data_IF_062774952697
#
_entry.id   IF_062774952697
#
_cell.length_a   1.000
_cell.length_b   1.000
_cell.length_c   1.000
_cell.angle_alpha   90.00
_cell.angle_beta   90.00
_cell.angle_gamma   90.00
#
_symmetry.space_group_name_H-M   'P 1'
#
loop_
_entity.id
_entity.type
_entity.pdbx_description
1 polymer ?
#
# COMPACT_ATOMS: atom_id res chain seq x y z
N UNK A 1 15.63 -5.66 -17.12
CA UNK A 1 14.94 -6.23 -15.98
C UNK A 1 15.90 -7.32 -14.91
N UNK A 2 16.82 -7.83 -14.66
CA UNK A 2 17.55 -8.50 -14.56
C UNK A 2 18.14 -8.75 -13.20
N UNK A 3 19.02 -7.18 -13.31
CA UNK A 3 20.14 -7.11 -12.54
C UNK A 3 19.74 -6.73 -10.92
N UNK A 4 18.47 -6.19 -10.88
CA UNK A 4 17.97 -5.46 -9.38
C UNK A 4 17.04 -7.09 -9.16
N UNK A 5 16.82 -8.34 -9.66
CA UNK A 5 16.22 -9.00 -9.15
C UNK A 5 17.50 -10.03 -8.87
N UNK A 6 18.78 -9.84 -8.94
CA UNK A 6 19.81 -10.50 -9.08
C UNK A 6 20.44 -10.37 -7.45
N UNK A 7 20.60 -8.67 -7.57
CA UNK A 7 21.40 -7.92 -6.43
C UNK A 7 20.04 -8.19 -5.16
N UNK A 8 18.77 -8.32 -5.34
CA UNK A 8 17.54 -8.73 -4.29
C UNK A 8 18.10 -9.76 -3.57
N UNK A 9 18.10 -11.23 -4.80
CA UNK A 9 18.51 -11.92 -4.32
C UNK A 9 19.74 -12.90 -3.67
N UNK A 10 20.86 -11.85 -4.18
CA UNK A 10 22.26 -11.77 -3.66
C UNK A 10 22.13 -11.48 -2.13
N UNK A 11 21.38 -10.28 -1.72
CA UNK A 11 20.88 -10.03 -0.17
C UNK A 11 20.14 -10.44 0.26
N UNK A 12 19.04 -11.15 0.01
CA UNK A 12 18.57 -11.55 0.78
C UNK A 12 19.01 -13.12 1.40
N UNK A 13 20.35 -13.76 0.75
CA UNK A 13 20.69 -14.86 1.24
C UNK A 13 21.58 -15.17 1.94
N UNK A 14 22.11 -13.35 2.03
CA UNK A 14 23.22 -12.86 3.00
C UNK A 14 22.38 -12.21 4.60
N UNK A 15 21.17 -12.17 4.47
CA UNK A 15 20.35 -11.93 5.77
C UNK A 15 20.33 -13.26 6.81
N UNK A 16 20.75 -13.04 8.00
CA UNK A 16 21.36 -13.61 8.81
C UNK A 16 20.20 -14.49 9.40
N UNK A 17 20.06 -15.94 9.58
CA UNK A 17 18.56 -16.46 9.83
C UNK A 17 18.95 -16.40 11.47
N UNK A 18 17.44 -15.26 12.07
CA UNK A 18 17.62 -15.13 13.44
C UNK A 18 16.02 -15.57 14.42
N UNK A 19 15.70 -15.68 15.73
CA UNK A 19 14.46 -15.73 15.81
C UNK A 19 13.79 -14.69 15.76
N UNK A 20 14.24 -13.28 16.02
CA UNK A 20 13.66 -11.81 16.14
C UNK A 20 15.22 -11.46 15.54
N UNK A 21 14.36 -10.37 14.96
CA UNK A 21 15.28 -8.91 14.34
C UNK A 21 14.73 -7.72 15.10
N UNK A 22 15.99 -6.67 14.94
CA UNK A 22 15.94 -5.35 15.62
C UNK A 22 16.32 -4.60 14.73
N UNK A 23 16.32 -3.25 15.10
CA UNK A 23 16.89 -1.96 14.55
C UNK A 23 18.46 -1.77 13.81
N UNK A 24 19.17 -2.69 14.36
CA UNK A 24 20.41 -2.95 14.03
C UNK A 24 20.59 -3.98 12.76
N UNK A 25 19.60 -4.90 12.75
CA UNK A 25 19.15 -5.58 11.59
C UNK A 25 19.06 -4.92 10.16
N UNK A 26 17.96 -3.92 10.77
CA UNK A 26 17.23 -2.85 9.40
C UNK A 26 18.43 -1.98 9.03
N UNK A 27 19.20 -1.52 10.10
CA UNK A 27 20.29 -0.89 9.67
C UNK A 27 21.36 -1.65 8.76
N UNK A 28 21.69 -2.44 9.61
CA UNK A 28 22.83 -3.41 8.53
C UNK A 28 22.56 -3.58 7.10
N UNK A 29 20.85 -4.00 7.02
CA UNK A 29 20.35 -4.27 5.87
C UNK A 29 20.67 -3.09 4.71
N UNK A 30 19.77 -2.28 4.93
CA UNK A 30 19.93 -0.70 4.31
C UNK A 30 21.59 0.27 4.50
N UNK A 31 22.26 -0.22 5.16
CA UNK A 31 23.69 0.48 5.18
C UNK A 31 24.29 0.06 3.97
N UNK A 32 23.53 0.71 2.75
CA UNK A 32 24.57 0.93 1.47
C UNK A 32 25.07 2.04 0.96
N UNK A 33 26.19 1.46 -0.14
CA UNK A 33 26.92 2.96 -0.37
C UNK A 33 26.09 3.51 -1.55
N UNK A 34 25.54 2.82 -2.36
CA UNK A 34 25.17 3.48 -3.85
C UNK A 34 23.62 3.33 -4.10
N UNK A 35 23.20 4.31 -4.71
CA UNK A 35 21.57 4.62 -4.71
C UNK A 35 20.77 3.04 -5.41
N UNK A 36 21.42 2.31 -6.14
CA UNK A 36 20.81 1.35 -7.04
C UNK A 36 20.81 0.26 -6.06
N UNK A 37 21.68 -0.35 -5.07
CA UNK A 37 22.09 -1.04 -4.12
C UNK A 37 20.32 -0.35 -2.98
N UNK A 38 20.51 0.87 -2.83
CA UNK A 38 19.30 1.01 -1.74
C UNK A 38 18.08 0.54 -2.18
N UNK A 39 17.89 1.32 -3.60
CA UNK A 39 16.53 1.07 -4.28
C UNK A 39 16.41 -0.99 -4.42
N UNK A 40 17.15 -1.26 -4.31
CA UNK A 40 17.15 -2.86 -4.23
C UNK A 40 16.61 -3.42 -2.45
N UNK A 41 17.60 -3.10 -1.51
CA UNK A 41 17.06 -3.35 -0.47
C UNK A 41 16.00 -2.43 0.18
N UNK A 42 15.73 -1.34 -0.24
CA UNK A 42 14.28 -1.19 -0.13
C UNK A 42 13.01 -1.68 -0.66
N UNK A 43 13.51 -2.40 -1.91
CA UNK A 43 12.45 -2.98 -2.13
C UNK A 43 12.51 -4.58 -1.41
N UNK A 44 13.34 -5.40 -0.82
CA UNK A 44 13.96 -6.14 0.07
C UNK A 44 13.06 -5.73 1.05
N UNK A 45 12.88 -4.67 1.78
CA UNK A 45 11.87 -4.55 2.74
C UNK A 45 10.60 -4.17 2.21
N UNK A 46 10.22 -3.67 1.53
CA UNK A 46 8.66 -3.85 0.89
C UNK A 46 8.11 -5.32 0.73
N UNK A 47 9.08 -6.49 0.28
CA UNK A 47 9.02 -8.00 0.07
C UNK A 47 8.48 -8.55 1.61
N UNK A 48 9.16 -8.20 2.48
CA UNK A 48 8.94 -8.54 4.00
C UNK A 48 7.69 -8.21 4.19
N UNK A 49 6.97 -6.96 3.79
CA UNK A 49 6.06 -6.16 4.42
C UNK A 49 4.91 -6.82 3.55
N UNK A 50 4.89 -7.70 2.54
CA UNK A 50 4.30 -7.70 1.22
C UNK A 50 3.42 -6.49 0.65
N UNK A 51 4.67 -5.47 0.82
CA UNK A 51 3.75 -4.40 -0.32
C UNK A 51 4.18 -4.10 -1.30
N UNK A 52 3.65 -3.78 -2.46
CA UNK A 52 4.03 -3.61 -3.42
C UNK A 52 4.77 -2.39 -3.46
N UNK A 53 6.14 -1.73 -4.30
CA UNK A 53 6.70 -0.59 -4.38
C UNK A 53 5.84 0.56 -4.35
N UNK A 54 5.13 1.03 -5.43
CA UNK A 54 4.35 1.96 -5.18
C UNK A 54 3.78 2.34 -4.08
N UNK A 55 2.92 0.83 -3.44
CA UNK A 55 2.31 0.76 -2.06
C UNK A 55 3.24 1.34 -0.98
N UNK A 56 4.20 0.88 -0.86
CA UNK A 56 5.95 0.77 0.52
C UNK A 56 6.39 2.02 0.20
N UNK A 57 6.17 2.88 -0.74
CA UNK A 57 6.95 4.34 -1.35
C UNK A 57 5.76 5.62 -0.57
N UNK A 58 4.39 4.80 -0.98
CA UNK A 58 3.50 5.87 -0.73
C UNK A 58 2.96 5.67 1.14
N UNK A 59 3.18 4.36 1.80
CA UNK A 59 3.24 4.43 3.21
C UNK A 59 4.57 4.92 3.40
N UNK A 60 5.73 4.93 2.82
CA UNK A 60 6.87 5.83 4.06
C UNK A 60 6.85 7.23 3.73
N UNK A 61 6.16 7.95 2.40
CA UNK A 61 5.82 8.99 2.55
C UNK A 61 4.81 9.68 3.59
N UNK A 62 3.69 8.51 3.48
CA UNK A 62 2.59 9.37 4.39
C UNK A 62 3.13 9.07 5.83
N UNK A 63 4.26 8.37 6.56
CA UNK A 63 4.39 8.09 7.65
C UNK A 63 5.98 9.47 8.20
N UNK A 64 6.53 10.04 7.26
CA UNK A 64 7.74 10.42 6.98
C UNK A 64 7.36 12.10 6.84
N UNK A 65 6.56 12.31 5.87
CA UNK A 65 6.17 13.56 5.55
C UNK A 65 6.72 14.04 4.41
N UNK A 66 6.53 15.57 3.91
CA UNK A 66 7.22 16.08 2.79
C UNK A 66 8.68 15.90 2.74
N UNK A 67 9.08 15.02 1.80
CA UNK A 67 10.75 14.73 1.72
C UNK A 67 10.98 12.98 0.89
N UNK A 68 11.66 13.36 0.36
CA UNK A 68 12.30 12.00 -0.53
C UNK A 68 12.30 11.03 0.32
N UNK A 69 11.95 9.68 -0.31
CA UNK A 69 12.43 8.11 0.17
C UNK A 69 13.83 8.11 -0.61
N UNK A 70 14.85 8.50 -0.63
CA UNK A 70 15.71 7.87 -1.09
C UNK A 70 16.97 7.85 -0.38
N UNK A 71 18.13 7.22 -1.01
CA UNK A 71 19.40 7.09 -0.18
C UNK A 71 19.89 8.34 0.33
N UNK A 72 19.68 9.66 -0.23
CA UNK A 72 19.70 11.11 0.17
C UNK A 72 19.46 11.23 1.81
N UNK A 73 18.31 10.80 1.76
CA UNK A 73 17.28 11.38 2.72
C UNK A 73 17.34 10.15 3.78
N UNK A 74 17.98 9.06 3.50
CA UNK A 74 18.28 8.05 4.69
C UNK A 74 20.06 8.11 5.13
N UNK A 75 20.75 8.46 4.28
CA UNK A 75 21.90 9.35 4.70
C UNK A 75 21.79 10.68 5.74
N UNK A 76 20.79 11.40 5.18
CA UNK A 76 20.56 12.71 6.30
C UNK A 76 19.96 12.35 7.55
N UNK A 77 19.31 11.60 7.67
CA UNK A 77 18.34 10.85 8.98
C UNK A 77 18.60 9.53 9.15
N UNK A 78 19.13 8.55 9.27
CA UNK A 78 19.07 7.50 9.40
C UNK A 78 18.08 6.95 9.88
N UNK A 79 18.02 7.29 11.67
CA UNK A 79 17.50 7.07 12.74
C UNK A 79 16.27 7.00 12.20
N UNK A 80 15.49 8.21 11.63
CA UNK A 80 13.94 8.50 11.22
C UNK A 80 13.61 7.79 10.50
N UNK A 81 14.52 7.07 9.91
CA UNK A 81 14.39 6.13 8.74
C UNK A 81 13.67 4.85 9.20
N UNK A 82 14.92 4.10 10.29
CA UNK A 82 14.54 3.43 10.66
C UNK A 82 13.66 3.26 11.63
N UNK A 83 13.09 3.79 12.51
CA UNK A 83 11.95 4.11 13.64
C UNK A 83 10.57 3.94 13.08
N UNK A 84 10.60 4.39 11.69
CA UNK A 84 9.78 4.16 10.32
C UNK A 84 9.51 3.12 10.14
N UNK A 85 10.69 2.47 9.73
CA UNK A 85 10.30 0.70 9.30
C UNK A 85 10.05 -0.25 10.38
N UNK A 86 10.57 0.04 11.32
CA UNK A 86 10.01 -0.58 13.00
C UNK A 86 8.79 -0.41 13.20
N UNK A 87 7.97 0.64 13.10
CA UNK A 87 6.84 1.42 13.31
C UNK A 87 6.08 0.69 12.36
N UNK A 88 6.43 -0.12 11.02
CA UNK A 88 5.69 -0.26 9.76
C UNK A 88 5.71 -2.15 10.16
N UNK A 89 6.41 -2.61 11.07
CA UNK A 89 6.50 -3.89 11.94
C UNK A 89 7.61 -5.08 10.82
N UNK A 90 8.44 -4.10 10.15
CA UNK A 90 9.72 -4.87 9.40
C UNK A 90 10.22 -5.80 10.06
N UNK A 91 10.72 -6.08 11.66
CA UNK A 91 11.43 -6.72 12.27
C UNK A 91 10.63 -8.15 12.37
N UNK A 92 8.93 -7.69 12.75
CA UNK A 92 8.41 -8.93 13.20
C UNK A 92 7.81 -9.69 11.69
N UNK A 93 7.50 -8.94 10.98
CA UNK A 93 7.89 -9.40 9.58
C UNK A 93 8.60 -10.34 8.85
N UNK A 94 10.03 -9.92 9.25
CA UNK A 94 11.51 -10.37 9.00
C UNK A 94 11.59 -11.69 9.80
N UNK A 95 11.14 -11.66 10.67
CA UNK A 95 11.03 -12.90 11.56
C UNK A 95 10.33 -13.93 11.39
N UNK A 96 8.72 -13.74 10.92
CA UNK A 96 8.14 -14.40 10.56
C UNK A 96 8.15 -14.93 9.30
N UNK A 97 8.66 -14.43 8.14
CA UNK A 97 8.98 -14.89 7.33
C UNK A 97 10.08 -16.17 7.37
N UNK A 98 11.47 -15.49 7.52
CA UNK A 98 12.89 -16.25 7.59
C UNK A 98 12.43 -17.17 8.94
N UNK A 99 11.60 -17.56 9.48
CA UNK A 99 11.59 -18.47 10.46
C UNK A 99 10.20 -19.65 9.71
N UNK A 100 9.27 -19.05 8.81
CA UNK A 100 7.99 -19.63 8.58
C UNK A 100 8.84 -21.23 7.84
N UNK A 101 8.17 -22.24 8.50
CA UNK A 101 8.60 -23.78 7.96
C UNK A 101 7.70 -23.84 6.55
N UNK A 102 8.42 -23.35 5.38
CA UNK A 102 7.36 -23.81 4.09
C UNK A 102 6.90 -24.99 3.91
N UNK A 103 5.37 -24.68 3.47
CA UNK A 103 4.87 -25.85 3.51
C UNK A 103 4.42 -25.93 1.49
N UNK A 104 4.35 -26.74 0.91
CA UNK A 104 3.82 -26.87 -0.82
C UNK A 104 2.96 -26.20 -0.55
N UNK A 105 1.56 -25.92 0.64
CA UNK A 105 0.13 -25.79 0.07
C UNK A 105 0.52 -24.22 0.21
N UNK A 106 1.58 -23.47 0.67
CA UNK A 106 1.92 -22.32 1.09
C UNK A 106 2.60 -21.70 -0.50
N UNK A 107 3.03 -22.31 -1.11
CA UNK A 107 3.62 -22.19 -2.25
C UNK A 107 2.66 -22.27 -3.37
N UNK A 108 1.49 -22.77 -3.33
CA UNK A 108 0.27 -23.11 -4.38
C UNK A 108 -0.23 -21.80 -3.89
N UNK A 109 -0.40 -21.40 -2.69
CA UNK A 109 -1.66 -20.19 -1.92
C UNK A 109 -0.83 -18.67 -2.94
N UNK A 110 0.52 -18.82 -2.50
CA UNK A 110 0.98 -17.68 -3.25
C UNK A 110 0.83 -17.60 -4.66
N UNK A 111 0.77 -18.93 -5.39
CA UNK A 111 1.26 -18.80 -6.72
C UNK A 111 -0.79 -18.41 -6.69
N UNK A 112 -1.49 -19.07 -6.23
CA UNK A 112 -2.92 -18.77 -6.72
C UNK A 112 -3.27 -17.32 -6.10
N UNK A 113 -2.51 -16.26 -5.35
CA UNK A 113 -2.59 -14.86 -4.79
C UNK A 113 -2.32 -14.11 -6.38
N UNK A 114 -0.73 -14.61 -6.18
CA UNK A 114 0.07 -13.03 -7.81
C UNK A 114 -0.52 -13.40 -9.08
N UNK A 115 -1.49 -15.21 -9.28
CA UNK A 115 -2.13 -15.02 -10.29
C UNK A 115 -3.44 -14.16 -10.29
N UNK A 116 -3.81 -14.22 -9.34
CA UNK A 116 -5.63 -13.53 -9.71
C UNK A 116 -5.18 -12.17 -8.88
N UNK A 117 -4.22 -12.07 -7.95
CA UNK A 117 -4.42 -10.34 -7.39
C UNK A 117 -3.81 -9.41 -8.25
N UNK A 118 -3.06 -9.81 -9.43
CA UNK A 118 -2.60 -8.88 -10.51
C UNK A 118 -4.21 -8.71 -11.02
N UNK A 119 -4.65 -9.57 -11.67
CA UNK A 119 -5.91 -8.84 -12.15
C UNK A 119 -6.91 -8.26 -11.12
N UNK A 120 -7.17 -8.64 -9.77
CA UNK A 120 -8.02 -8.52 -8.84
C UNK A 120 -7.63 -6.55 -8.80
N UNK A 121 -6.21 -6.30 -8.20
CA UNK A 121 -5.89 -5.06 -8.47
C UNK A 121 -5.91 -4.29 -9.48
N UNK A 122 -5.45 -4.53 -10.81
CA UNK A 122 -6.46 -3.74 -11.90
C UNK A 122 -7.44 -3.59 -11.98
N UNK A 123 -8.49 -4.24 -11.80
CA UNK A 123 -10.05 -3.48 -11.54
C UNK A 123 -10.23 -3.39 -10.62
N UNK A 124 -10.09 -3.58 -9.35
CA UNK A 124 -10.06 -2.07 -8.65
C UNK A 124 -9.37 -0.65 -8.87
N UNK A 125 -7.90 -0.54 -9.53
CA UNK A 125 -7.66 0.91 -10.21
C UNK A 125 -8.58 1.14 -10.95
N UNK A 126 -9.01 0.66 -11.99
CA UNK A 126 -9.81 1.04 -13.06
C UNK A 126 -11.22 1.29 -12.85
N UNK A 127 -12.18 0.65 -11.66
CA UNK A 127 -12.91 1.30 -10.92
C UNK A 127 -12.76 2.22 -10.27
N UNK A 128 -11.72 2.31 -9.43
CA UNK A 128 -11.90 3.93 -8.52
C UNK A 128 -11.28 5.16 -9.49
N UNK A 129 -11.32 4.92 -10.48
CA UNK A 129 -11.07 6.11 -11.85
C UNK A 129 -12.31 6.50 -12.33
N UNK A 130 -13.23 4.78 -12.21
CA UNK A 130 -14.78 5.18 -12.71
C UNK A 130 -15.40 6.23 -12.00
N UNK A 131 -15.03 5.57 -10.65
CA UNK A 131 -15.94 6.13 -9.57
C UNK A 131 -15.52 8.06 -9.16
N UNK A 132 -14.20 7.93 -9.57
CA UNK A 132 -13.82 9.60 -9.80
C UNK A 132 -14.15 10.14 -10.77
N UNK A 133 -14.36 9.80 -12.00
CA UNK A 133 -14.53 10.54 -12.68
C UNK A 133 -16.71 10.31 -12.76
N UNK A 134 -17.30 10.11 -11.95
CA UNK A 134 -18.39 10.02 -11.83
C UNK A 134 -18.58 10.74 -11.16
N UNK A 135 -17.72 11.25 -9.34
CA UNK A 135 -17.88 11.96 -9.15
C UNK A 135 -17.72 13.47 -9.60
N UNK A 136 -16.89 13.87 -10.32
CA UNK A 136 -16.64 14.79 -11.00
C UNK A 136 -17.91 14.91 -12.23
N UNK A 137 -18.43 13.95 -12.58
CA UNK A 137 -19.59 14.59 -13.87
C UNK A 137 -20.96 15.24 -12.40
N UNK A 138 -20.95 14.11 -11.17
CA UNK A 138 -22.39 14.42 -10.33
C UNK A 138 -21.97 15.82 -10.06
N UNK A 139 -20.87 16.75 -9.87
CA UNK A 139 -20.19 17.41 -8.90
C UNK A 139 -20.60 18.90 -9.97
N UNK A 140 -20.36 18.71 -10.99
CA UNK A 140 -20.01 19.63 -12.39
C UNK A 140 -21.42 20.03 -12.93
N UNK A 141 -22.27 18.69 -12.84
CA UNK A 141 -23.65 19.04 -13.20
C UNK A 141 -24.54 20.06 -12.78
N UNK A 142 -24.36 21.41 -12.52
CA UNK A 142 -25.17 22.06 -12.04
C UNK A 142 -26.51 22.84 -13.02
N UNK A 143 -27.55 21.28 -13.68
CA UNK A 143 -28.15 21.08 -13.69
C UNK A 143 -29.39 20.62 -13.44
N UNK A 144 -29.42 21.20 -12.26
CA UNK A 144 -30.82 20.82 -11.06
C UNK A 144 -32.29 21.94 -11.37
N UNK A 145 -32.54 21.37 -12.45
CA UNK A 145 -33.54 22.94 -12.46
C UNK A 145 -34.90 22.19 -11.29
N UNK A 146 -34.98 23.20 -10.47
CA UNK A 146 -36.15 22.62 -9.06
C UNK A 146 -37.60 22.29 -10.20
N UNK A 147 -38.03 21.20 -9.71
CA UNK A 147 -39.30 20.45 -10.13
C UNK A 147 -40.47 21.20 -9.32
N UNK A 148 -41.09 22.27 -9.96
CA UNK A 148 -42.24 23.02 -9.67
C UNK A 148 -43.38 21.43 -8.50
N UNK A 149 -43.85 21.94 -7.83
CA UNK A 149 -44.33 21.15 -7.06
C UNK A 149 -45.91 21.37 -7.39
N UNK A 150 -47.01 20.74 -8.12
CA UNK A 150 -48.14 20.57 -8.26
C UNK A 150 -49.01 21.42 -7.77
N UNK A 151 -49.74 21.90 -7.55
CA UNK A 151 -50.24 22.58 -6.41
C UNK A 151 -51.95 21.58 -6.47
N UNK A 152 -52.07 20.98 -5.76
CA UNK A 152 -52.98 19.71 -5.09
C UNK A 152 -54.24 20.81 -4.80
N UNK A 153 -55.33 20.42 -5.44
CA UNK A 153 -56.92 21.35 -5.15
C UNK A 153 -57.52 20.79 -3.85
N UNK A 154 -57.99 22.14 -3.11
CA UNK A 154 -58.43 21.71 -1.84
C UNK A 154 -59.85 22.13 -2.01
N UNK A 155 -60.48 21.20 -2.56
CA UNK A 155 -62.46 21.63 -2.16
C UNK A 155 -62.75 20.31 -1.30
N UNK A 156 -63.31 20.40 -0.03
CA UNK A 156 -64.88 20.38 0.38
C UNK A 156 -64.80 18.56 0.70
N UNK A 157 -65.04 18.04 2.15
CA UNK A 157 -66.55 17.36 2.51
C UNK A 157 -66.62 17.90 4.31
N UNK A 158 -67.61 18.69 4.48
CA UNK A 158 -68.10 18.88 5.85
C UNK A 158 -68.84 17.85 6.21
N UNK A 159 -68.59 16.81 7.41
CA UNK A 159 -69.32 15.91 8.13
C UNK A 159 -69.91 16.34 9.14
N UNK A 160 -71.43 16.41 9.90
CA UNK A 160 -72.08 16.79 10.56
C UNK A 160 -72.39 15.06 11.48
N UNK A 161 -72.47 15.75 12.42
CA UNK A 161 -72.94 14.13 13.33
C UNK A 161 -74.37 14.88 14.10
N UNK A 162 -75.60 13.96 13.76
CA UNK A 162 -76.86 14.39 14.56
C UNK A 162 -77.11 12.76 14.49
#
# INVERSE_FOLDING_TARGET
MDDIAKVIMARLQTIPVKPQYRGDDISALMNVENKFDFDAVKLCAGLFLGLSKDKFESELKKRRGPGGTGIKRFKADPQAFLDVLEDMGLCDAMAAIINRKLVWSDILQERLRFGRGSAIQGQQRGRGLEDFAESIIQNGCCCNRPRTPRRASEKGRVLFPG
#
